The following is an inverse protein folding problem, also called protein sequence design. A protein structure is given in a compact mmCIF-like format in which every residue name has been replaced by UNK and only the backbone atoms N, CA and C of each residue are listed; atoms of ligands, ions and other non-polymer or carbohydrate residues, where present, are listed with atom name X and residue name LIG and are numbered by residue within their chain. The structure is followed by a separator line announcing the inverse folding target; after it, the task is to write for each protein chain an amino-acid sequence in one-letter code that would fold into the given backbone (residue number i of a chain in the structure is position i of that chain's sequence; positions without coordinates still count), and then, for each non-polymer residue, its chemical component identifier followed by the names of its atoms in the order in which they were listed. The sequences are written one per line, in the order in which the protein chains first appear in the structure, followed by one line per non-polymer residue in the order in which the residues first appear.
data_IF_582850311721
#
_entry.id   IF_582850311721
#
_cell.length_a   1.000
_cell.length_b   1.000
_cell.length_c   1.000
_cell.angle_alpha   90.00
_cell.angle_beta   90.00
_cell.angle_gamma   90.00
#
_symmetry.space_group_name_H-M   'P 1'
#
loop_
_entity.id
_entity.type
_entity.pdbx_description
1 polymer ?
#
# COMPACT_ATOMS: atom_id res chain seq x y z
N UNK A 1 -36.11 -7.52 4.90
CA UNK A 1 -35.25 -6.03 5.15
C UNK A 1 -34.35 -6.15 6.17
N UNK A 2 -32.95 -6.60 5.86
CA UNK A 2 -31.96 -6.84 6.69
C UNK A 2 -31.05 -6.04 6.96
N UNK A 3 -31.30 -5.34 8.57
CA UNK A 3 -30.82 -4.58 9.22
C UNK A 3 -29.50 -5.18 9.12
N UNK A 4 -28.50 -4.80 8.66
CA UNK A 4 -26.88 -5.05 9.17
C UNK A 4 -26.43 -4.23 10.64
N UNK A 5 -26.23 -4.94 11.73
CA UNK A 5 -25.52 -3.81 13.13
C UNK A 5 -24.93 -3.51 12.21
N UNK A 6 -24.29 -2.27 12.71
CA UNK A 6 -23.26 -1.66 12.38
C UNK A 6 -21.60 -1.91 12.62
N UNK A 7 -20.92 -2.48 11.99
CA UNK A 7 -19.94 -3.34 12.60
C UNK A 7 -18.93 -2.77 13.18
N UNK A 8 -18.08 -2.70 14.17
CA UNK A 8 -16.82 -1.53 14.59
C UNK A 8 -16.15 -1.17 13.67
N UNK A 9 -15.82 -1.93 13.12
CA UNK A 9 -14.60 -1.66 12.29
C UNK A 9 -15.03 -1.09 11.00
N UNK A 10 -16.20 -0.43 10.65
CA UNK A 10 -16.72 0.35 9.74
C UNK A 10 -16.59 1.49 9.79
N UNK A 11 -16.67 1.83 11.16
CA UNK A 11 -16.79 3.04 12.48
C UNK A 11 -14.61 3.35 12.32
N UNK A 12 -14.15 2.31 12.50
CA UNK A 12 -12.66 2.48 12.54
C UNK A 12 -12.05 2.78 11.23
N UNK A 13 -13.08 2.37 10.48
CA UNK A 13 -12.42 2.81 8.37
C UNK A 13 -12.84 4.44 8.63
N UNK A 14 -14.02 4.32 9.26
CA UNK A 14 -15.04 5.75 8.30
C UNK A 14 -14.54 6.91 9.07
N UNK A 15 -13.53 7.40 8.33
CA UNK A 15 -13.42 9.03 8.36
C UNK A 15 -14.92 9.05 7.83
N UNK A 16 -15.20 9.95 8.68
CA UNK A 16 -16.75 10.72 7.87
C UNK A 16 -16.81 11.03 6.48
N UNK A 17 -16.21 10.47 5.85
CA UNK A 17 -16.07 10.56 4.28
C UNK A 17 -16.59 9.24 3.40
N UNK A 18 -17.42 9.34 2.54
CA UNK A 18 -17.46 8.19 1.75
C UNK A 18 -16.51 7.51 1.62
N UNK A 19 -16.33 5.76 2.23
CA UNK A 19 -15.17 5.02 1.74
C UNK A 19 -14.91 5.31 0.38
N UNK A 20 -15.48 5.32 -0.56
CA UNK A 20 -15.26 6.11 -1.91
C UNK A 20 -13.67 6.56 -2.10
N UNK A 21 -13.87 7.94 -1.86
CA UNK A 21 -13.09 9.30 -2.07
C UNK A 21 -11.69 9.06 -1.42
N UNK A 22 -11.71 8.66 -0.02
CA UNK A 22 -10.20 8.18 0.89
C UNK A 22 -9.33 7.18 0.34
N UNK A 23 -9.74 6.32 0.18
CA UNK A 23 -9.44 4.73 -0.83
C UNK A 23 -8.74 4.53 -1.46
N UNK A 24 -9.69 5.36 -2.34
CA UNK A 24 -9.40 6.25 -4.51
C UNK A 24 -7.73 6.73 -4.19
N UNK A 25 -8.04 7.80 -3.08
CA UNK A 25 -6.72 8.40 -2.61
C UNK A 25 -5.69 7.93 -2.19
N UNK A 26 -5.76 6.77 -1.61
CA UNK A 26 -4.74 6.11 -0.74
C UNK A 26 -4.28 5.29 -2.12
N UNK A 27 -5.34 4.46 -2.99
CA UNK A 27 -4.59 3.76 -3.99
C UNK A 27 -3.88 4.92 -4.81
N UNK A 28 -4.16 5.43 -5.49
CA UNK A 28 -3.60 6.72 -6.35
C UNK A 28 -2.56 7.21 -6.05
N UNK A 29 -1.99 7.31 -4.66
CA UNK A 29 -1.49 8.19 -3.76
C UNK A 29 -0.03 6.69 -4.10
N UNK A 30 -0.96 5.39 -3.39
CA UNK A 30 0.05 4.03 -3.46
C UNK A 30 0.92 3.73 -4.91
N UNK A 31 0.25 3.92 -5.76
CA UNK A 31 0.52 3.57 -7.32
C UNK A 31 1.83 4.71 -7.25
N UNK A 32 1.36 5.88 -7.51
CA UNK A 32 2.82 6.97 -7.80
C UNK A 32 4.02 7.49 -6.53
N UNK A 33 4.04 6.43 -5.58
CA UNK A 33 5.29 6.63 -4.71
C UNK A 33 6.40 5.70 -5.77
N UNK A 34 7.61 6.20 -5.26
CA UNK A 34 8.60 5.03 -6.03
C UNK A 34 8.34 3.62 -5.36
N UNK A 35 9.41 2.95 -6.36
CA UNK A 35 9.31 1.42 -5.85
C UNK A 35 9.58 0.78 -4.27
N UNK A 36 10.69 1.64 -3.89
CA UNK A 36 10.98 1.30 -2.36
C UNK A 36 9.80 1.08 -1.61
N UNK A 37 9.22 2.52 -1.52
CA UNK A 37 7.76 2.64 -0.92
C UNK A 37 6.98 1.52 -1.02
N UNK A 38 6.58 1.32 -2.57
CA UNK A 38 5.72 0.35 -2.86
C UNK A 38 5.86 -1.12 -1.88
N UNK A 39 7.37 -1.69 -2.39
CA UNK A 39 7.62 -2.52 -2.22
C UNK A 39 7.63 -2.93 -0.31
N UNK A 40 8.41 -1.36 0.27
CA UNK A 40 8.56 -1.44 1.64
C UNK A 40 7.02 -1.59 2.36
N UNK A 41 5.79 -1.34 1.78
CA UNK A 41 4.55 -1.49 2.42
C UNK A 41 3.82 -2.93 2.02
N UNK A 42 4.59 -3.54 0.83
CA UNK A 42 3.73 -4.51 1.07
C UNK A 42 4.62 -5.72 1.89
N UNK A 43 6.28 -5.14 2.08
CA UNK A 43 6.63 -6.03 3.26
C UNK A 43 6.05 -5.79 4.26
N UNK A 44 5.68 -4.73 4.90
CA UNK A 44 4.39 -4.19 6.12
C UNK A 44 3.22 -4.94 6.19
N UNK A 45 2.97 -5.18 5.18
CA UNK A 45 1.44 -5.72 4.87
C UNK A 45 1.51 -7.18 5.11
N UNK A 46 2.42 -8.03 4.44
CA UNK A 46 2.70 -9.85 4.72
C UNK A 46 3.48 -9.70 6.21
N UNK A 47 3.59 -8.69 7.07
CA UNK A 47 4.02 -9.08 8.44
C UNK A 47 3.00 -8.66 9.53
N UNK A 48 2.26 -7.92 8.90
CA UNK A 48 0.91 -7.65 10.13
C UNK A 48 0.38 -8.73 11.01
N UNK A 49 0.08 -8.68 12.05
CA UNK A 49 -0.55 -9.85 12.83
C UNK A 49 -1.75 -9.87 12.15
N UNK A 50 -2.56 -11.28 12.66
CA UNK A 50 -4.39 -11.58 12.02
C UNK A 50 -4.80 -10.70 12.87
N UNK A 51 -4.34 -10.25 13.80
CA UNK A 51 -5.42 -9.30 15.23
C UNK A 51 -5.16 -7.72 13.99
N UNK A 52 -4.22 -7.08 13.54
CA UNK A 52 -4.56 -5.88 12.29
C UNK A 52 -5.25 -6.36 11.33
N UNK A 53 -4.80 -7.26 10.65
CA UNK A 53 -5.58 -7.50 9.29
C UNK A 53 -7.15 -8.15 9.63
N UNK A 54 -7.55 -8.07 10.77
CA UNK A 54 -9.05 -9.61 10.57
C UNK A 54 -9.86 -8.73 10.04
N UNK A 55 -9.93 -7.45 10.63
CA UNK A 55 -11.22 -6.78 9.80
C UNK A 55 -11.30 -6.76 8.24
N UNK A 56 -10.12 -6.25 7.20
CA UNK A 56 -9.76 -6.66 6.28
C UNK A 56 -9.59 -7.79 5.30
N UNK A 57 -9.29 -9.02 6.39
CA UNK A 57 -8.95 -10.13 5.62
C UNK A 57 -11.25 -10.71 5.31
N UNK A 58 -11.96 -10.46 6.55
CA UNK A 58 -13.23 -10.62 6.39
C UNK A 58 -13.29 -9.68 5.54
N UNK A 59 -13.48 -8.32 5.03
CA UNK A 59 -14.20 -8.04 3.84
C UNK A 59 -13.39 -8.25 2.62
N UNK A 60 -12.35 -8.49 2.41
CA UNK A 60 -11.40 -9.29 0.92
C UNK A 60 -12.27 -10.47 0.86
N UNK A 61 -12.65 -11.55 1.98
CA UNK A 61 -13.31 -12.53 2.16
C UNK A 61 -15.10 -12.30 1.57
N UNK A 62 -15.21 -11.49 1.87
CA UNK A 62 -17.19 -10.98 1.58
C UNK A 62 -16.63 -10.47 -0.06
N UNK A 63 -16.00 -9.84 -0.39
CA UNK A 63 -15.64 -8.96 -1.90
C UNK A 63 -15.06 -10.33 -2.81
N UNK A 64 -14.50 -11.27 -2.56
CA UNK A 64 -13.67 -12.54 -3.04
C UNK A 64 -15.13 -13.60 -2.62
N UNK A 65 -16.23 -13.83 -3.77
CA UNK A 65 -16.63 -14.42 -3.60
C UNK A 65 -16.74 -16.18 -4.14
N UNK A 66 -16.09 -16.24 -5.38
CA UNK A 66 -15.71 -17.18 -5.83
C UNK A 66 -14.31 -18.21 -4.46
N UNK A 67 -13.79 -17.46 -3.86
CA UNK A 67 -12.34 -17.77 -2.94
C UNK A 67 -11.30 -18.07 -4.17
N UNK A 68 -11.29 -17.40 -5.14
CA UNK A 68 -10.01 -17.80 -5.73
C UNK A 68 -8.74 -17.24 -4.78
N UNK A 69 -8.80 -16.58 -4.11
CA UNK A 69 -7.65 -15.67 -3.28
C UNK A 69 -7.47 -14.53 -4.30
N UNK A 70 -8.08 -14.03 -5.40
CA UNK A 70 -7.82 -12.88 -5.60
C UNK A 70 -8.91 -12.01 -5.79
N UNK A 71 -9.36 -10.81 -6.30
CA UNK A 71 -10.92 -9.98 -6.74
C UNK A 71 -10.78 -9.79 -7.86
N UNK A 72 -11.29 -10.21 -8.95
CA UNK A 72 -11.88 -9.28 -9.75
C UNK A 72 -12.85 -8.32 -9.93
N UNK A 73 -12.78 -7.37 -11.40
CA UNK A 73 -13.39 -6.48 -11.31
C UNK A 73 -14.72 -6.48 -10.70
N UNK A 74 -15.16 -7.76 -11.33
CA UNK A 74 -17.06 -7.50 -11.17
C UNK A 74 -17.42 -8.46 -9.83
N UNK A 75 -16.04 -8.27 -8.95
CA UNK A 75 -16.63 -8.92 -7.53
C UNK A 75 -16.29 -7.65 -6.97
N UNK A 76 -15.32 -6.53 -6.99
CA UNK A 76 -15.18 -5.28 -6.40
C UNK A 76 -16.47 -4.54 -6.76
N UNK A 77 -17.15 -4.27 -8.04
CA UNK A 77 -18.02 -3.69 -8.32
C UNK A 77 -19.15 -4.24 -7.68
N UNK A 78 -19.47 -5.74 -7.53
CA UNK A 78 -20.48 -6.20 -6.48
C UNK A 78 -20.80 -5.89 -5.20
N UNK A 79 -19.53 -6.30 -5.00
CA UNK A 79 -19.17 -6.21 -3.58
C UNK A 79 -18.83 -5.10 -2.89
N UNK A 80 -18.59 -3.93 -3.60
CA UNK A 80 -18.66 -2.34 -3.02
C UNK A 80 -20.32 -2.22 -3.06
N UNK A 81 -20.86 -2.04 -4.15
CA UNK A 81 -22.32 -1.73 -4.21
C UNK A 81 -22.73 -2.98 -3.12
N UNK A 82 -22.76 -3.94 -2.26
CA UNK A 82 -23.27 -4.63 -1.14
C UNK A 82 -22.63 -3.95 -0.73
N UNK A 83 -21.80 -3.50 -0.38
CA UNK A 83 -21.12 -2.80 1.27
C UNK A 83 -21.98 -0.97 1.48
N UNK A 84 -22.89 -0.68 0.32
CA UNK A 84 -23.29 0.89 0.11
C UNK A 84 -22.45 2.04 -0.46
N UNK A 85 -21.75 1.62 -0.76
CA UNK A 85 -20.72 2.11 -1.93
C UNK A 85 -21.64 2.41 -3.02
N UNK A 86 -21.50 4.01 -3.41
CA UNK A 86 -21.96 4.64 -4.70
C UNK A 86 -21.14 4.62 -5.82
N UNK A 87 -20.06 4.65 -5.56
CA UNK A 87 -18.84 4.53 -7.07
C UNK A 87 -19.24 4.56 -8.09
N UNK A 88 -19.49 5.39 -9.28
CA UNK A 88 -19.66 4.78 -10.68
C UNK A 88 -18.87 3.74 -11.28
N UNK A 89 -19.09 2.81 -12.06
CA UNK A 89 -18.22 1.80 -13.00
C UNK A 89 -16.82 2.99 -13.46
N UNK A 90 -16.52 4.15 -13.79
CA UNK A 90 -15.27 4.67 -13.91
C UNK A 90 -14.38 4.63 -12.92
N UNK A 91 -15.14 4.93 -11.67
CA UNK A 91 -14.26 5.08 -10.04
C UNK A 91 -14.20 3.58 -9.80
N UNK A 92 -14.82 2.38 -10.36
CA UNK A 92 -14.56 1.23 -10.05
C UNK A 92 -13.24 0.61 -10.45
N UNK A 93 -12.93 1.03 -12.02
CA UNK A 93 -12.11 0.39 -12.69
C UNK A 93 -10.64 1.46 -12.41
N UNK A 94 -11.44 2.55 -11.94
CA UNK A 94 -9.51 3.32 -11.37
C UNK A 94 -9.53 2.84 -9.99
N UNK A 95 -10.41 2.28 -9.05
CA UNK A 95 -9.63 1.28 -8.02
C UNK A 95 -8.82 0.03 -8.48
N UNK A 96 -9.65 -0.46 -9.21
CA UNK A 96 -8.64 -1.47 -10.01
C UNK A 96 -7.50 -0.97 -10.34
N UNK A 97 -7.69 -0.36 -11.30
CA UNK A 97 -6.12 0.20 -12.10
C UNK A 97 -5.04 0.81 -11.15
N UNK A 98 -5.67 1.14 -9.85
CA UNK A 98 -4.45 1.88 -9.02
C UNK A 98 -4.59 0.44 -8.04
N UNK A 99 -4.96 -0.53 -7.51
CA UNK A 99 -4.63 -1.56 -6.38
C UNK A 99 -3.96 -2.60 -7.34
N UNK A 100 -4.75 -2.90 -9.18
CA UNK A 100 -3.55 -3.88 -9.64
C UNK A 100 -2.50 -3.57 -9.92
N UNK A 101 -1.04 -4.08 -9.10
CA UNK A 101 -0.37 -3.27 -9.02
C UNK A 101 0.84 -4.20 -10.04
N UNK A 102 0.73 -5.39 -10.10
CA UNK A 102 1.55 -6.36 -11.54
C UNK A 102 0.52 -6.31 -12.34
N UNK A 103 -0.62 -6.25 -12.37
CA UNK A 103 -1.30 -5.87 -13.95
C UNK A 103 -2.29 -6.64 -14.50
N UNK A 104 -2.22 -7.76 -13.23
CA UNK A 104 -2.83 -9.37 -13.35
C UNK A 104 -3.54 -9.23 -14.53
N UNK A 105 -4.75 -8.28 -13.57
CA UNK A 105 -6.71 -7.79 -13.95
C UNK A 105 -7.40 -8.02 -12.68
N UNK A 106 -6.72 -8.83 -11.63
CA UNK A 106 -7.45 -9.03 -10.21
C UNK A 106 -6.41 -8.12 -8.86
N UNK A 107 -6.71 -8.30 -8.25
CA UNK A 107 -6.85 -7.85 -7.09
C UNK A 107 -6.17 -8.96 -5.76
N UNK A 108 -4.55 -9.26 -5.45
CA UNK A 108 -4.25 -10.05 -4.32
C UNK A 108 -4.96 -9.77 -3.52
N UNK A 109 -4.50 -10.66 -2.13
CA UNK A 109 -4.68 -10.54 -1.07
C UNK A 109 -3.86 -9.03 -0.61
N UNK A 110 -2.58 -9.50 -0.68
CA UNK A 110 -1.50 -8.11 -0.34
C UNK A 110 -1.88 -6.93 -0.93
N UNK A 111 -2.05 -6.86 -2.39
CA UNK A 111 -2.40 -5.41 -3.12
C UNK A 111 -3.79 -4.79 -2.30
N UNK A 112 -4.54 -5.59 -2.06
CA UNK A 112 -6.02 -5.45 -0.90
C UNK A 112 -5.72 -4.41 0.19
N UNK A 113 -5.21 -5.17 0.81
CA UNK A 113 -4.54 -4.64 2.37
C UNK A 113 -3.39 -3.42 2.18
N UNK A 114 -2.56 -3.51 1.07
CA UNK A 114 -1.79 -2.51 0.86
C UNK A 114 -2.36 -1.15 0.63
N UNK A 115 -3.62 -1.16 -0.67
CA UNK A 115 -4.13 -0.33 -1.25
C UNK A 115 -5.51 -0.03 0.16
N UNK A 116 -6.01 -0.86 1.43
CA UNK A 116 -7.08 -0.23 1.70
C UNK A 116 -6.59 0.06 3.47
N UNK A 117 -6.18 -0.47 3.62
CA UNK A 117 -5.16 0.06 4.87
C UNK A 117 -4.75 1.75 5.22
N UNK A 118 -5.06 2.21 6.12
CA UNK A 118 -4.92 3.31 6.68
C UNK A 118 -3.25 3.35 6.87
N UNK A 119 -2.69 4.74 6.39
CA UNK A 119 -1.30 4.81 6.18
C UNK A 119 -1.08 4.93 7.96
N UNK A 120 -1.63 5.66 8.52
CA UNK A 120 -0.58 5.64 10.02
C UNK A 120 -0.94 4.18 10.78
N UNK A 121 -1.33 2.79 10.04
CA UNK A 121 -1.12 1.78 10.62
C UNK A 121 -0.07 1.21 10.04
N UNK A 122 0.45 1.24 8.74
CA UNK A 122 1.50 0.94 8.26
C UNK A 122 2.77 1.43 9.03
N UNK A 123 2.71 3.13 8.94
CA UNK A 123 3.90 3.82 8.82
C UNK A 123 4.39 3.87 10.62
N UNK A 124 3.74 2.79 11.69
CA UNK A 124 4.26 2.85 12.63
C UNK A 124 5.53 2.58 12.98
N UNK A 125 6.48 2.99 13.46
CA UNK A 125 7.90 2.92 13.73
C UNK A 125 8.24 1.30 14.29
N UNK A 126 7.51 0.38 14.67
CA UNK A 126 8.07 -0.84 14.95
C UNK A 126 7.70 -1.65 13.34
N UNK A 127 6.96 -1.15 12.24
CA UNK A 127 6.44 -1.98 11.06
C UNK A 127 8.02 -1.47 9.77
N UNK A 128 7.86 0.01 10.27
CA UNK A 128 8.85 0.53 9.48
C UNK A 128 10.34 0.19 9.56
N UNK A 129 10.87 -0.33 11.37
CA UNK A 129 11.95 -1.20 11.39
C UNK A 129 12.21 -2.29 10.96
N UNK A 130 10.69 -3.09 11.15
CA UNK A 130 10.93 -4.68 10.20
C UNK A 130 10.83 -4.54 9.15
N UNK A 131 10.57 -3.60 8.36
CA UNK A 131 10.28 -3.36 6.95
C UNK A 131 12.04 -3.17 6.61
N UNK A 132 12.59 -1.94 7.25
CA UNK A 132 13.81 -1.76 6.91
C UNK A 132 15.22 -3.08 7.11
N UNK A 133 14.53 -4.07 8.08
CA UNK A 133 15.36 -5.07 8.57
C UNK A 133 15.04 -6.43 7.47
N UNK A 134 14.34 -5.82 6.67
CA UNK A 134 13.70 -6.89 5.44
C UNK A 134 14.39 -6.88 4.42
N UNK A 135 15.06 -5.60 4.34
CA UNK A 135 15.92 -5.26 3.18
C UNK A 135 17.46 -5.43 3.90
N UNK A 136 17.97 -4.74 4.99
CA UNK A 136 18.88 -4.74 5.51
C UNK A 136 19.41 -6.45 5.87
N UNK A 137 20.28 -7.16 5.01
CA UNK A 137 19.74 -9.05 5.61
C UNK A 137 21.23 -9.15 5.93
N UNK A 138 22.19 -8.07 5.82
CA UNK A 138 23.27 -8.21 6.72
C UNK A 138 23.64 -7.51 8.08
N UNK A 139 22.40 -6.63 8.30
CA UNK A 139 22.45 -5.69 9.64
C UNK A 139 23.03 -5.03 9.38
N UNK A 140 23.92 -4.35 8.74
CA UNK A 140 24.83 -3.13 8.67
C UNK A 140 24.71 -1.93 9.18
N UNK A 141 22.94 -1.90 9.11
CA UNK A 141 22.47 -0.37 9.42
C UNK A 141 22.31 0.36 8.31
N UNK A 142 22.99 -0.48 7.19
CA UNK A 142 22.27 0.43 5.43
C UNK A 142 21.75 -0.81 4.73
N UNK A 143 20.63 -0.58 3.80
CA UNK A 143 20.42 -0.74 2.85
C UNK A 143 21.12 -0.41 1.29
N UNK A 144 22.24 -1.52 1.53
CA UNK A 144 23.17 -1.42 0.04
C UNK A 144 21.80 -1.95 -1.35
N UNK A 145 22.94 -0.84 -2.39
CA UNK A 145 22.20 -1.51 -3.72
C UNK A 145 22.23 -2.82 -4.16
N UNK A 146 22.87 -4.10 -3.40
CA UNK A 146 22.77 -5.17 -3.57
C UNK A 146 21.25 -5.98 -2.96
N UNK A 147 21.47 -5.39 -1.86
CA UNK A 147 20.63 -6.01 -1.31
C UNK A 147 18.61 -5.22 -1.18
N UNK A 148 19.03 -4.47 -2.13
CA UNK A 148 17.63 -3.62 -2.76
C UNK A 148 17.19 -4.22 -3.65
N UNK A 149 18.25 -4.36 -4.34
CA UNK A 149 18.50 -5.17 -6.17
C UNK A 149 17.56 -6.59 -6.08
N UNK A 150 18.60 -7.46 -4.65
CA UNK A 150 18.16 -8.86 -4.33
C UNK A 150 16.43 -8.39 -4.09
N UNK A 151 16.06 -7.84 -2.53
CA UNK A 151 14.37 -7.53 -2.88
C UNK A 151 13.78 -7.28 -4.05
N UNK A 152 13.82 -6.25 -4.70
CA UNK A 152 13.26 -5.82 -5.72
C UNK A 152 13.10 -6.92 -7.06
N UNK A 153 14.07 -7.29 -7.15
CA UNK A 153 13.67 -9.00 -7.89
C UNK A 153 12.91 -9.96 -7.28
N UNK A 154 12.64 -10.33 -6.11
CA UNK A 154 11.57 -11.47 -5.27
C UNK A 154 10.39 -10.51 -6.05
N UNK A 155 10.30 -9.62 -5.62
CA UNK A 155 8.93 -9.32 -5.91
C UNK A 155 8.58 -8.62 -7.42
N UNK A 156 9.48 -8.80 -8.12
CA UNK A 156 9.61 -8.41 -9.87
C UNK A 156 9.12 -7.18 -9.76
N UNK A 157 10.12 -6.51 -8.79
CA UNK A 157 9.72 -4.83 -9.34
C UNK A 157 11.39 -3.85 -9.66
N UNK A 158 12.30 -4.73 -9.86
CA UNK A 158 13.33 -4.63 -10.14
C UNK A 158 14.32 -4.55 -11.14
N UNK A 159 14.65 -3.45 -11.86
CA UNK A 159 15.85 -3.64 -13.28
C UNK A 159 16.81 -2.88 -12.66
N UNK A 160 17.58 -2.55 -13.02
CA UNK A 160 19.22 -1.62 -12.48
C UNK A 160 18.57 -0.09 -12.74
N UNK A 161 17.61 0.55 -13.58
CA UNK A 161 17.19 1.50 -14.03
C UNK A 161 16.68 1.41 -12.86
N UNK A 162 15.01 1.47 -12.53
CA UNK A 162 14.65 1.02 -11.03
C UNK A 162 15.63 1.37 -9.75
N UNK A 163 16.59 0.66 -9.73
CA UNK A 163 17.38 0.76 -8.36
C UNK A 163 18.06 2.05 -8.43
N UNK A 164 18.76 2.17 -9.48
CA UNK A 164 19.37 3.82 -9.72
C UNK A 164 18.69 5.07 -9.26
N UNK A 165 16.98 5.15 -9.81
CA UNK A 165 16.16 5.85 -9.60
C UNK A 165 16.01 6.11 -8.07
N UNK A 166 15.65 5.02 -7.13
CA UNK A 166 15.27 4.92 -6.01
C UNK A 166 16.69 5.27 -5.00
N UNK A 167 17.82 5.09 -5.43
CA UNK A 167 18.86 5.37 -5.16
C UNK A 167 19.26 7.10 -4.86
N UNK A 168 18.71 7.68 -5.95
CA UNK A 168 18.96 9.06 -6.82
C UNK A 168 18.25 10.04 -5.77
N UNK A 169 16.70 9.14 -5.64
CA UNK A 169 15.82 10.29 -4.85
C UNK A 169 16.05 9.93 -3.19
N UNK A 170 16.19 8.93 -2.74
CA UNK A 170 16.21 8.68 -1.09
C UNK A 170 17.49 8.62 -0.59
N UNK A 171 18.97 8.15 -1.26
CA UNK A 171 20.08 8.78 -0.70
C UNK A 171 20.24 10.13 -0.88
N UNK A 172 20.34 10.89 0.85
CA UNK A 172 20.66 12.54 0.79
C UNK A 172 21.77 12.37 1.17
N UNK A 173 22.78 11.78 1.52
CA UNK A 173 24.26 11.59 1.68
C UNK A 173 24.75 11.35 1.02
N UNK A 174 24.07 10.76 -0.17
CA UNK A 174 25.26 10.59 -1.10
C UNK A 174 26.32 8.95 -1.20
N UNK A 175 26.34 8.44 0.13
CA UNK A 175 27.16 7.28 0.38
C UNK A 175 26.74 6.16 -0.14
N UNK A 176 25.98 5.89 -1.21
CA UNK A 176 25.40 5.26 -2.21
C UNK A 176 24.74 3.95 -1.57
N UNK A 177 24.37 4.05 -0.19
CA UNK A 177 23.09 2.88 0.47
C UNK A 177 22.13 4.16 0.50
N UNK A 178 21.13 3.19 1.62
CA UNK A 178 19.59 3.83 2.19
C UNK A 178 19.89 3.54 3.61
N UNK A 179 20.09 4.79 4.76
CA UNK A 179 20.26 4.54 6.12
C UNK A 179 18.92 4.16 6.80
N UNK A 180 18.89 4.28 8.20
CA UNK A 180 17.08 4.13 8.40
C UNK A 180 16.64 5.49 8.79
N UNK A 181 17.59 6.40 8.97
CA UNK A 181 16.67 7.44 8.38
C UNK A 181 16.26 8.16 7.72
N UNK A 182 16.91 7.92 6.27
CA UNK A 182 16.64 8.06 5.22
C UNK A 182 15.03 7.01 4.22
N UNK A 183 15.27 6.03 4.92
CA UNK A 183 14.40 4.97 4.79
C UNK A 183 12.91 5.43 5.23
N UNK A 184 12.70 5.97 6.83
CA UNK A 184 12.02 6.78 7.34
C UNK A 184 11.54 8.03 6.72
N UNK A 185 12.30 8.58 6.43
CA UNK A 185 11.90 9.75 5.51
C UNK A 185 11.42 9.68 4.10
N UNK A 186 11.62 9.04 3.22
CA UNK A 186 10.92 7.98 2.28
C UNK A 186 9.57 7.55 2.86
N UNK A 187 9.42 6.82 3.63
CA UNK A 187 8.24 6.28 3.65
C UNK A 187 7.33 7.15 4.26
N UNK A 188 8.06 8.33 5.24
CA UNK A 188 6.75 9.41 5.75
C UNK A 188 6.54 11.01 4.62
N UNK A 189 7.43 10.62 3.82
CA UNK A 189 7.30 11.35 2.50
C UNK A 189 6.18 11.36 1.96
N UNK A 190 5.75 12.44 1.09
CA UNK A 190 4.63 11.77 -0.34
C UNK A 190 3.13 11.99 0.47
N UNK A 191 2.90 12.18 1.69
CA UNK A 191 1.36 12.56 2.16
C UNK A 191 0.91 13.97 2.66
N UNK A 192 1.37 14.55 1.94
CA UNK A 192 1.34 16.22 1.77
C UNK A 192 0.75 16.69 0.26
N UNK A 193 0.02 17.31 0.12
CA UNK A 193 -0.21 18.05 -0.98
C UNK A 193 0.89 19.11 -1.01
N UNK A 194 1.70 19.08 -1.81
CA UNK A 194 3.01 20.59 -1.67
C UNK A 194 1.97 21.76 -1.46
N UNK A 195 2.61 22.61 -0.55
CA UNK A 195 2.20 23.68 -0.58
C UNK A 195 2.51 24.34 -1.56
N UNK A 196 1.48 25.30 -2.09
CA UNK A 196 2.01 26.23 -3.11
C UNK A 196 3.01 27.13 -2.85
N UNK A 197 4.14 27.00 -3.88
CA UNK A 197 5.09 28.00 -2.78
C UNK A 197 4.68 29.51 -3.14
N UNK A 198 4.55 29.91 -2.52
CA UNK A 198 4.41 31.49 -2.09
C UNK A 198 5.22 32.25 -2.76
N UNK A 199 4.70 32.77 -4.10
CA UNK A 199 5.39 33.32 -5.00
C UNK A 199 5.11 34.82 -4.23
N UNK A 200 6.58 35.37 -3.29
CA UNK A 200 6.76 36.90 -2.79
C UNK A 200 6.74 37.44 -4.42
#
# INVERSE_FOLDING_TARGET
MLVFPEHPWIKEIASDKPIDSAVLSRMKQFRAMNKLKQLALKVIAENLSEEEIKGLKSMFTNIDTDQSGTITYEELKSGLARLGSKLSEAEVKQLMEAADVDGNGSIDYIEFITATMHRHRLERDEHLYKAFQHFDKDHSGFITRDELATAMKEYGMGNNDTIREIIAEVDTDNDGNINYEEFVAMMRGGTQPSKPAKLF
#
